data_IF_863089842518
#
_entry.id   IF_863089842518
#
_cell.length_a   1.000
_cell.length_b   1.000
_cell.length_c   1.000
_cell.angle_alpha   90.00
_cell.angle_beta   90.00
_cell.angle_gamma   90.00
#
_symmetry.space_group_name_H-M   'P 1'
#
loop_
_entity.id
_entity.type
_entity.pdbx_description
1 polymer ?
#
# COMPACT_ATOMS: atom_id res chain seq x y z
N UNK A 1 -31.63 -29.72 7.94
CA UNK A 1 -30.91 -30.40 6.91
C UNK A 1 -29.68 -30.84 7.38
N UNK A 2 -29.45 -31.93 8.31
CA UNK A 2 -29.08 -32.57 9.10
C UNK A 2 -27.61 -32.80 8.38
N UNK A 3 -26.61 -32.52 8.79
CA UNK A 3 -24.95 -33.09 8.08
C UNK A 3 -24.62 -34.45 8.78
N UNK A 4 -25.03 -35.12 7.80
CA UNK A 4 -24.71 -36.46 8.15
C UNK A 4 -23.25 -36.55 8.33
N UNK A 5 -22.64 -36.07 10.00
CA UNK A 5 -21.34 -36.74 9.83
C UNK A 5 -20.54 -37.72 9.45
N UNK A 6 -19.54 -37.54 8.91
CA UNK A 6 -18.94 -39.15 8.77
C UNK A 6 -18.47 -39.94 9.68
N UNK A 7 -18.74 -40.82 10.20
CA UNK A 7 -18.21 -41.62 11.29
C UNK A 7 -16.79 -41.34 11.63
N UNK A 8 -16.14 -41.12 10.77
CA UNK A 8 -14.49 -41.42 10.43
C UNK A 8 -13.94 -40.16 10.79
N UNK A 9 -13.56 -39.97 12.33
CA UNK A 9 -12.40 -38.98 12.89
C UNK A 9 -11.08 -38.79 12.07
N UNK A 10 -11.18 -38.15 10.53
CA UNK A 10 -9.91 -37.75 9.90
C UNK A 10 -10.50 -36.55 9.22
N UNK A 11 -10.95 -35.70 9.58
CA UNK A 11 -10.97 -34.57 9.51
C UNK A 11 -10.58 -33.84 10.28
N UNK A 12 -9.23 -34.14 10.89
CA UNK A 12 -8.53 -33.30 11.51
C UNK A 12 -6.90 -33.91 11.46
N UNK A 13 -6.38 -34.24 10.39
CA UNK A 13 -5.16 -34.40 10.40
C UNK A 13 -4.28 -33.68 9.50
N UNK A 14 -3.46 -32.70 10.45
CA UNK A 14 -3.14 -31.43 9.83
C UNK A 14 -1.49 -32.16 9.11
N UNK A 15 -1.66 -31.67 7.67
CA UNK A 15 -0.24 -32.38 7.20
C UNK A 15 -0.03 -33.26 6.21
N UNK A 16 -1.16 -33.91 5.63
CA UNK A 16 -1.42 -34.97 4.83
C UNK A 16 -1.01 -34.50 3.31
N UNK A 17 -0.20 -34.65 2.63
CA UNK A 17 -0.11 -34.80 1.47
C UNK A 17 -1.79 -34.89 0.70
N UNK A 18 -2.00 -33.91 -0.83
CA UNK A 18 -3.41 -33.45 -1.22
C UNK A 18 -3.20 -35.37 -1.95
N UNK A 19 -2.25 -35.65 -2.16
CA UNK A 19 -2.34 -37.18 -2.84
C UNK A 19 -2.98 -38.12 -1.75
N UNK A 20 -2.62 -38.13 -0.60
CA UNK A 20 -3.18 -38.99 0.69
C UNK A 20 -4.80 -38.38 0.61
N UNK A 21 -5.05 -37.02 0.38
CA UNK A 21 -6.24 -36.54 1.16
C UNK A 21 -7.22 -36.62 -0.29
N UNK A 22 -6.68 -36.94 -1.42
CA UNK A 22 -7.80 -37.95 -2.36
C UNK A 22 -7.80 -39.05 -2.11
N UNK A 23 -7.13 -39.91 -1.40
CA UNK A 23 -7.26 -41.22 -1.00
C UNK A 23 -8.07 -41.06 0.12
N UNK A 24 -8.23 -40.73 1.02
CA UNK A 24 -9.24 -40.63 2.52
C UNK A 24 -10.56 -40.30 1.96
N UNK A 25 -10.57 -39.07 0.65
CA UNK A 25 -12.19 -39.55 0.43
C UNK A 25 -12.81 -40.79 -0.33
N UNK A 26 -12.01 -41.69 -1.16
CA UNK A 26 -12.55 -42.75 -1.24
C UNK A 26 -12.78 -43.69 0.02
N UNK A 27 -11.53 -43.50 0.99
CA UNK A 27 -11.25 -44.72 2.30
C UNK A 27 -12.83 -44.08 2.99
N UNK A 28 -12.96 -43.04 3.04
CA UNK A 28 -14.64 -42.39 3.94
C UNK A 28 -15.43 -42.64 3.34
N UNK A 29 -16.07 -42.83 2.34
CA UNK A 29 -17.57 -43.30 1.25
C UNK A 29 -16.96 -45.27 1.17
N UNK A 30 -16.14 -45.57 1.07
CA UNK A 30 -15.82 -47.50 0.89
C UNK A 30 -17.37 -47.71 1.01
N UNK A 31 -17.85 -47.80 2.41
CA UNK A 31 -18.94 -48.64 2.31
C UNK A 31 -20.28 -48.22 1.23
N UNK A 32 -20.35 -46.75 0.85
CA UNK A 32 -20.93 -46.59 0.11
C UNK A 32 -20.63 -47.02 -1.39
N UNK A 33 -19.31 -46.96 -1.81
CA UNK A 33 -18.94 -47.45 -3.00
C UNK A 33 -19.64 -48.93 -3.23
N UNK A 34 -18.59 -49.82 -1.91
CA UNK A 34 -19.26 -51.56 -2.21
C UNK A 34 -20.61 -51.76 -2.14
N UNK A 35 -21.58 -51.07 -1.35
CA UNK A 35 -22.87 -51.00 -1.62
C UNK A 35 -23.41 -51.37 -3.11
N UNK A 36 -23.15 -50.03 -3.63
CA UNK A 36 -23.34 -49.53 -4.96
C UNK A 36 -22.39 -50.99 -6.15
N UNK A 37 -21.41 -51.11 -6.14
CA UNK A 37 -20.81 -52.40 -6.48
C UNK A 37 -21.47 -53.87 -6.61
N UNK A 38 -22.19 -54.15 -5.40
CA UNK A 38 -23.17 -54.67 -5.04
C UNK A 38 -24.01 -54.80 -5.74
N UNK A 39 -24.73 -53.99 -6.26
CA UNK A 39 -25.98 -53.35 -6.68
C UNK A 39 -26.01 -53.88 -7.93
N UNK A 40 -24.81 -53.27 -8.48
CA UNK A 40 -24.26 -53.57 -10.11
C UNK A 40 -24.47 -55.00 -10.51
N UNK A 41 -23.66 -55.44 -9.52
CA UNK A 41 -22.97 -57.07 -9.83
C UNK A 41 -24.67 -57.87 -9.66
N UNK A 42 -25.63 -57.67 -8.87
CA UNK A 42 -27.27 -58.43 -8.49
C UNK A 42 -27.65 -57.68 -9.84
N UNK A 43 -27.63 -56.87 -10.42
CA UNK A 43 -28.34 -55.98 -11.85
C UNK A 43 -27.70 -57.09 -12.66
N UNK A 44 -26.39 -57.10 -13.18
CA UNK A 44 -26.17 -58.25 -14.35
C UNK A 44 -26.05 -59.55 -13.49
N UNK A 45 -25.59 -59.98 -12.53
CA UNK A 45 -26.43 -61.56 -12.69
C UNK A 45 -27.95 -61.94 -13.00
N UNK A 46 -28.71 -60.94 -12.51
CA UNK A 46 -30.31 -61.01 -13.03
C UNK A 46 -29.99 -61.44 -14.58
N UNK A 47 -29.29 -60.52 -14.84
CA UNK A 47 -29.54 -60.16 -16.75
C UNK A 47 -28.59 -61.47 -17.19
N UNK A 48 -27.59 -61.99 -16.95
CA UNK A 48 -27.43 -63.26 -17.38
C UNK A 48 -28.08 -64.68 -16.97
N UNK A 49 -28.40 -64.58 -15.73
CA UNK A 49 -29.46 -65.57 -14.89
C UNK A 49 -31.27 -65.60 -16.30
N UNK A 50 -31.42 -64.64 -17.29
CA UNK A 50 -31.92 -64.13 -17.62
C UNK A 50 -33.85 -64.25 -17.34
N UNK A 51 -33.14 -63.24 -15.76
CA UNK A 51 -34.26 -63.44 -14.57
C UNK A 51 -34.60 -61.79 -14.95
N UNK A 52 -35.99 -61.61 -14.82
CA UNK A 52 -36.82 -60.24 -15.45
C UNK A 52 -37.41 -59.96 -13.98
N UNK A 53 -36.76 -58.56 -13.93
CA UNK A 53 -37.42 -57.93 -12.33
C UNK A 53 -38.68 -57.45 -12.86
N UNK A 54 -39.63 -57.61 -11.52
CA UNK A 54 -40.72 -56.74 -11.78
C UNK A 54 -40.89 -55.38 -12.24
N UNK A 55 -41.74 -54.47 -12.53
CA UNK A 55 -41.48 -52.82 -12.81
C UNK A 55 -40.96 -52.29 -11.75
N UNK A 56 -41.59 -51.90 -10.54
CA UNK A 56 -41.23 -51.61 -9.26
C UNK A 56 -39.54 -51.79 -9.11
N UNK A 57 -39.47 -53.33 -8.74
CA UNK A 57 -38.06 -53.67 -8.50
C UNK A 57 -36.93 -53.17 -9.73
N UNK A 58 -37.55 -52.92 -10.98
CA UNK A 58 -36.59 -52.73 -11.74
C UNK A 58 -36.72 -51.02 -11.91
N UNK A 59 -37.27 -50.44 -11.38
CA UNK A 59 -37.69 -48.86 -10.92
C UNK A 59 -36.12 -48.97 -9.73
N UNK A 60 -36.81 -49.39 -8.60
CA UNK A 60 -35.65 -49.26 -7.51
C UNK A 60 -33.82 -49.68 -7.86
N UNK A 61 -34.01 -50.40 -8.93
CA UNK A 61 -32.55 -50.89 -9.33
C UNK A 61 -31.97 -49.72 -10.00
N UNK A 62 -33.19 -49.00 -10.70
CA UNK A 62 -32.35 -47.73 -11.08
C UNK A 62 -32.35 -46.78 -10.86
N UNK A 63 -32.90 -46.58 -9.85
CA UNK A 63 -32.39 -45.77 -8.60
C UNK A 63 -31.27 -45.65 -7.88
N UNK A 64 -31.25 -47.30 -7.59
CA UNK A 64 -30.12 -47.04 -6.73
C UNK A 64 -28.57 -46.77 -7.67
N UNK A 65 -28.88 -47.57 -8.84
CA UNK A 65 -27.72 -47.40 -9.67
C UNK A 65 -27.17 -45.57 -10.23
N UNK A 66 -28.55 -44.76 -10.06
CA UNK A 66 -27.65 -43.20 -10.35
C UNK A 66 -27.81 -42.83 -9.14
N UNK A 67 -27.81 -43.24 -7.87
CA UNK A 67 -27.60 -42.41 -6.55
C UNK A 67 -26.18 -42.91 -6.40
N UNK A 68 -25.76 -44.19 -6.78
CA UNK A 68 -24.24 -44.64 -7.07
C UNK A 68 -23.40 -43.90 -7.86
N UNK A 69 -24.33 -43.63 -9.09
CA UNK A 69 -23.20 -42.58 -9.91
C UNK A 69 -23.23 -40.97 -9.81
N UNK A 70 -24.06 -40.59 -9.38
CA UNK A 70 -24.36 -39.84 -8.66
C UNK A 70 -23.26 -39.57 -7.49
N UNK A 71 -23.00 -40.37 -6.55
CA UNK A 71 -22.29 -40.66 -5.57
C UNK A 71 -20.59 -40.33 -6.20
N UNK A 72 -20.43 -41.60 -7.08
CA UNK A 72 -19.18 -41.78 -7.28
C UNK A 72 -18.76 -39.87 -8.16
N UNK A 73 -19.82 -39.66 -9.01
CA UNK A 73 -19.29 -37.61 -9.23
C UNK A 73 -18.90 -36.80 -8.17
N UNK A 74 -19.61 -36.63 -7.19
CA UNK A 74 -19.17 -35.43 -6.05
C UNK A 74 -18.03 -36.29 -5.91
N UNK A 75 -17.56 -37.49 -5.29
CA UNK A 75 -16.56 -37.50 -4.77
C UNK A 75 -14.90 -37.47 -5.93
N UNK A 76 -15.66 -37.84 -7.11
CA UNK A 76 -14.53 -37.25 -8.59
C UNK A 76 -14.43 -35.74 -8.05
N UNK A 77 -15.27 -35.01 -8.29
CA UNK A 77 -15.56 -33.18 -7.92
C UNK A 77 -14.62 -32.90 -6.70
N UNK A 78 -15.06 -33.88 -5.30
CA UNK A 78 -13.97 -33.40 -4.06
C UNK A 78 -12.83 -33.54 -4.48
N UNK A 79 -12.31 -34.36 -5.29
CA UNK A 79 -10.90 -34.68 -5.33
C UNK A 79 -10.13 -34.22 -6.46
N UNK A 80 -10.80 -33.47 -7.22
CA UNK A 80 -10.57 -32.26 -8.51
C UNK A 80 -10.11 -30.89 -7.63
N UNK A 81 -11.04 -30.85 -6.56
CA UNK A 81 -11.26 -29.43 -5.84
C UNK A 81 -9.66 -29.32 -4.66
N UNK A 82 -9.43 -30.65 -4.06
CA UNK A 82 -8.80 -31.30 -3.44
C UNK A 82 -7.11 -30.24 -3.96
N UNK A 83 -7.05 -31.14 -5.48
CA UNK A 83 -5.92 -30.94 -6.49
C UNK A 83 -5.82 -29.22 -6.75
N UNK A 84 -7.20 -29.05 -7.36
CA UNK A 84 -6.60 -27.40 -7.40
C UNK A 84 -6.37 -26.33 -6.54
N UNK A 85 -6.73 -26.73 -5.44
CA UNK A 85 -6.64 -26.17 -4.16
C UNK A 85 -5.13 -26.11 -3.55
N UNK A 86 -4.23 -27.07 -3.85
CA UNK A 86 -2.70 -27.54 -3.79
C UNK A 86 -2.46 -26.74 -4.87
N UNK A 87 -2.62 -27.01 -6.18
CA UNK A 87 -1.45 -25.90 -6.97
C UNK A 87 -1.80 -24.56 -7.15
N UNK A 88 -2.79 -24.35 -6.64
CA UNK A 88 -3.08 -22.70 -6.30
C UNK A 88 -2.50 -22.35 -4.82
N UNK A 89 -2.44 -22.91 -4.06
CA UNK A 89 -1.56 -22.66 -2.93
C UNK A 89 -0.06 -22.35 -3.16
N UNK A 90 0.51 -23.45 -3.84
CA UNK A 90 1.92 -23.79 -4.20
C UNK A 90 2.62 -22.49 -5.46
N UNK A 91 1.58 -21.97 -6.25
CA UNK A 91 1.68 -20.84 -6.86
C UNK A 91 1.80 -19.64 -6.47
N UNK A 92 0.90 -19.61 -5.56
CA UNK A 92 0.74 -18.09 -4.00
C UNK A 92 1.95 -18.29 -3.50
N UNK A 93 2.50 -19.55 -3.16
CA UNK A 93 3.87 -19.29 -2.47
C UNK A 93 4.96 -19.38 -2.63
N UNK A 94 4.89 -19.72 -3.94
CA UNK A 94 6.27 -19.25 -5.44
C UNK A 94 6.16 -17.84 -5.70
N UNK A 95 4.81 -17.27 -5.74
CA UNK A 95 4.46 -15.73 -6.13
C UNK A 95 5.29 -14.99 -4.79
N UNK A 96 4.85 -15.30 -3.69
CA UNK A 96 5.14 -14.62 -2.70
C UNK A 96 6.94 -14.95 -2.32
N UNK A 97 7.22 -16.10 -2.58
CA UNK A 97 9.03 -16.05 -2.78
C UNK A 97 9.55 -14.99 -3.41
N UNK A 98 9.18 -15.48 -4.45
CA UNK A 98 10.04 -14.41 -5.94
C UNK A 98 9.26 -12.67 -5.48
N UNK A 99 8.53 -12.54 -4.73
CA UNK A 99 8.23 -11.15 -4.10
C UNK A 99 8.93 -10.73 -3.09
N UNK A 100 9.63 -11.57 -2.11
CA UNK A 100 10.56 -11.61 -1.29
C UNK A 100 12.01 -11.36 -1.59
N UNK A 101 12.17 -12.00 -2.33
CA UNK A 101 13.34 -12.44 -3.13
C UNK A 101 13.62 -10.56 -3.93
N UNK A 102 12.68 -10.57 -4.45
CA UNK A 102 12.79 -9.26 -5.64
C UNK A 102 12.94 -7.85 -4.06
N UNK A 103 12.06 -7.96 -3.59
CA UNK A 103 12.26 -6.95 -2.19
C UNK A 103 13.88 -6.61 -1.38
N UNK A 104 14.04 -7.81 -1.32
CA UNK A 104 15.20 -8.40 -0.58
C UNK A 104 16.56 -7.30 -1.54
N UNK A 105 16.24 -7.67 -2.82
CA UNK A 105 17.43 -7.27 -3.83
C UNK A 105 17.53 -5.56 -3.60
N UNK A 106 16.00 -5.10 -3.96
CA UNK A 106 15.89 -3.63 -4.19
C UNK A 106 16.44 -2.87 -2.42
N UNK A 107 16.21 -3.36 -1.57
CA UNK A 107 16.67 -2.83 -0.43
C UNK A 107 18.29 -2.93 -0.08
N UNK A 108 19.19 -3.77 -0.75
CA UNK A 108 20.28 -4.14 -0.71
C UNK A 108 21.03 -3.33 -1.40
N UNK A 109 20.32 -3.05 -2.91
CA UNK A 109 20.73 -1.45 -3.58
C UNK A 109 20.09 -0.42 -2.94
N UNK A 110 19.50 0.17 -2.39
CA UNK A 110 18.77 1.03 -1.66
C UNK A 110 20.30 1.46 -0.17
N UNK A 111 20.34 0.13 0.30
CA UNK A 111 21.30 0.51 1.49
C UNK A 111 23.07 0.23 1.06
N UNK A 112 23.28 -0.20 0.10
CA UNK A 112 24.63 0.54 -1.21
C UNK A 112 24.74 1.79 -1.38
N UNK A 113 23.19 2.21 -2.00
CA UNK A 113 23.35 3.83 -2.09
C UNK A 113 23.60 4.63 -1.10
N UNK A 114 22.46 4.23 0.30
CA UNK A 114 22.91 5.03 0.95
C UNK A 114 24.38 5.22 1.85
N UNK A 115 25.36 4.03 1.65
CA UNK A 115 26.33 3.64 2.23
C UNK A 115 27.02 4.49 1.42
N UNK A 116 27.17 4.65 -0.05
CA UNK A 116 27.84 5.07 -0.85
C UNK A 116 27.67 7.08 -0.64
N UNK A 117 26.43 7.28 -0.61
CA UNK A 117 26.27 8.80 -0.05
C UNK A 117 27.48 9.11 0.89
N UNK A 118 26.93 8.36 2.38
CA UNK A 118 27.22 8.77 3.39
C UNK A 118 28.66 8.76 3.32
N UNK A 119 29.59 7.58 2.69
CA UNK A 119 30.77 7.89 2.60
C UNK A 119 31.24 9.29 1.40
N UNK A 120 30.13 9.67 0.76
CA UNK A 120 30.67 10.73 0.25
C UNK A 120 30.68 12.23 0.91
N UNK A 121 29.73 11.74 1.81
CA UNK A 121 30.04 13.28 2.31
C UNK A 121 30.97 12.94 4.01
N UNK A 122 31.60 11.95 4.10
CA UNK A 122 32.31 12.02 5.38
C UNK A 122 33.43 11.69 4.68
N UNK A 123 34.29 10.92 4.24
CA UNK A 123 35.73 10.58 3.92
C UNK A 123 35.99 10.97 1.98
N UNK A 124 35.34 11.49 1.40
CA UNK A 124 35.38 11.78 -0.13
C UNK A 124 36.03 13.48 -0.03
N UNK A 125 37.09 13.78 0.09
CA UNK A 125 37.62 14.90 0.19
C UNK A 125 37.19 16.23 -1.04
N UNK A 126 37.33 15.35 -2.09
CA UNK A 126 37.23 16.32 -3.48
C UNK A 126 35.64 16.91 -3.26
N UNK A 127 34.89 15.75 -3.19
CA UNK A 127 33.31 16.60 -2.63
C UNK A 127 32.95 17.07 -1.50
N UNK A 128 33.97 16.85 -0.29
CA UNK A 128 33.71 17.63 0.84
C UNK A 128 34.12 19.70 0.64
N UNK A 129 35.63 19.29 -0.24
CA UNK A 129 36.13 20.69 -0.61
C UNK A 129 34.71 21.40 -1.68
N UNK A 130 34.61 20.96 -2.97
CA UNK A 130 33.39 21.72 -3.53
C UNK A 130 32.17 21.73 -3.01
N UNK A 131 31.65 21.21 -2.14
CA UNK A 131 30.43 21.74 -1.01
C UNK A 131 31.04 22.23 -0.41
N UNK A 132 32.08 22.48 0.47
CA UNK A 132 32.54 23.73 1.10
C UNK A 132 32.69 25.19 0.35
N UNK A 133 33.04 24.74 -0.53
CA UNK A 133 33.25 26.09 -1.56
C UNK A 133 32.00 26.44 -2.24
N UNK A 134 31.16 25.96 -2.26
CA UNK A 134 29.65 26.29 -2.81
C UNK A 134 28.81 26.71 -1.54
N UNK A 135 28.87 25.89 -0.03
CA UNK A 135 28.39 26.72 0.93
C UNK A 135 29.18 28.22 1.30
N UNK A 136 30.65 28.59 1.11
CA UNK A 136 30.78 29.70 1.01
C UNK A 136 30.48 30.62 0.35
N UNK A 137 30.33 30.12 -1.10
CA UNK A 137 29.54 31.11 -2.17
C UNK A 137 28.64 31.31 -1.48
N UNK A 138 27.42 30.88 -0.97
CA UNK A 138 25.73 30.87 -0.88
C UNK A 138 26.23 31.87 0.45
N UNK A 139 27.03 31.79 1.62
CA UNK A 139 26.96 32.61 2.33
C UNK A 139 27.59 33.74 2.07
N UNK A 140 28.23 34.15 0.95
CA UNK A 140 29.09 35.30 0.59
C UNK A 140 27.36 36.00 -0.21
N UNK A 141 26.59 35.35 -0.94
CA UNK A 141 26.15 36.23 -1.57
C UNK A 141 24.67 35.86 -0.61
N UNK A 142 24.35 35.38 0.42
CA UNK A 142 22.94 35.99 1.13
C UNK A 142 23.85 36.89 2.12
N UNK A 143 25.10 37.00 2.62
CA UNK A 143 25.32 38.80 3.00
C UNK A 143 25.37 39.88 2.30
N UNK A 144 25.99 39.80 0.71
CA UNK A 144 25.89 40.51 -0.44
C UNK A 144 24.03 41.24 -0.07
N UNK A 145 22.89 40.14 -0.18
CA UNK A 145 21.63 40.59 -0.10
C UNK A 145 21.52 41.50 0.68
N UNK A 146 22.10 41.30 2.12
CA UNK A 146 21.61 41.92 3.01
C UNK A 146 21.99 43.07 3.40
N UNK A 147 23.27 43.36 3.02
CA UNK A 147 23.64 44.36 2.85
C UNK A 147 23.24 45.67 1.34
N UNK A 148 23.22 44.98 1.00
CA UNK A 148 22.20 45.38 -0.69
C UNK A 148 21.01 46.28 0.10
N UNK A 149 20.58 45.07 1.14
CA UNK A 149 19.10 45.77 1.54
C UNK A 149 19.40 46.39 2.25
N UNK A 150 20.26 46.41 3.32
CA UNK A 150 20.78 47.57 4.03
C UNK A 150 20.83 49.16 3.36
N UNK A 151 21.91 49.12 2.25
CA UNK A 151 22.02 50.40 1.44
C UNK A 151 21.33 51.04 1.33
N UNK A 152 20.34 49.75 0.38
CA UNK A 152 18.69 50.28 -0.26
C UNK A 152 18.09 51.07 0.84
N UNK A 153 17.86 50.55 1.83
CA UNK A 153 17.21 51.21 2.79
C UNK A 153 17.81 52.21 3.48
N UNK A 154 19.06 52.65 3.71
CA UNK A 154 19.97 53.84 3.67
C UNK A 154 19.46 54.86 2.32
N UNK A 155 19.91 54.08 1.50
CA UNK A 155 19.77 55.49 -0.27
C UNK A 155 18.20 55.99 -0.06
N UNK A 156 17.18 55.07 0.65
CA UNK A 156 15.59 55.84 0.42
C UNK A 156 15.66 56.48 1.45
N UNK A 157 16.09 56.49 2.92
CA UNK A 157 16.26 57.17 3.85
C UNK A 157 17.04 58.70 3.34
N UNK A 158 18.06 58.81 3.07
CA UNK A 158 18.67 60.04 2.55
C UNK A 158 18.05 60.69 1.50
N UNK A 159 18.06 60.09 0.04
CA UNK A 159 16.37 60.47 -0.90
C UNK A 159 15.48 61.18 -0.10
N UNK A 160 14.73 60.45 1.07
CA UNK A 160 13.55 60.85 1.48
C UNK A 160 13.55 62.10 2.18
N UNK A 161 15.20 62.01 2.95
CA UNK A 161 15.39 63.70 3.74
C UNK A 161 15.36 64.60 2.83
N UNK A 162 15.94 64.38 2.42
CA UNK A 162 16.95 65.63 1.15
C UNK A 162 15.70 66.19 0.10
N UNK A 163 14.30 65.33 -0.13
CA UNK A 163 13.20 65.79 -0.63
C UNK A 163 12.62 66.54 -0.25
N UNK A 164 12.41 66.28 1.67
CA UNK A 164 11.21 67.01 2.92
C UNK A 164 12.44 68.18 3.00
N UNK A 165 13.66 68.23 3.15
CA UNK A 165 13.99 69.64 3.55
C UNK A 165 14.40 70.52 2.41
N UNK A 166 14.09 69.49 0.66
CA UNK A 166 13.94 70.90 0.23
C UNK A 166 13.01 71.43 -0.14
N UNK A 167 12.07 70.67 0.45
CA UNK A 167 10.31 71.34 0.14
C UNK A 167 9.79 71.93 1.28
N UNK A 168 10.58 71.91 2.64
CA UNK A 168 10.59 72.64 3.34
C UNK A 168 11.21 73.85 3.29
N UNK A 169 11.90 74.59 2.48
CA UNK A 169 12.98 76.05 2.53
C UNK A 169 12.27 76.79 0.81
N UNK A 170 10.98 75.73 0.46
CA UNK A 170 10.18 76.78 -0.81
C UNK A 170 8.81 77.74 -0.05
N UNK A 171 8.34 77.09 0.61
CA UNK A 171 7.21 76.97 0.78
C UNK A 171 7.15 78.26 2.43
N UNK A 172 7.82 79.15 2.57
CA UNK A 172 7.16 79.99 3.75
C UNK A 172 6.59 81.23 3.83
N UNK A 173 5.33 80.98 2.73
CA UNK A 173 4.21 81.63 2.95
C UNK A 173 3.04 80.33 2.82
N UNK A 174 2.76 80.44 3.48
CA UNK A 174 1.36 79.48 4.04
C UNK A 174 1.13 79.37 5.05
N UNK A 175 -0.41 79.31 5.42
CA UNK A 175 -0.98 79.51 6.14
C UNK A 175 -0.92 78.33 7.61
N UNK A 176 -1.62 78.86 8.65
CA UNK A 176 -0.80 78.19 10.11
C UNK A 176 -2.09 77.14 9.72
N UNK A 177 -3.01 76.71 8.55
CA UNK A 177 -3.93 75.52 8.62
C UNK A 177 -2.78 74.07 8.29
N UNK A 178 -1.98 74.85 6.84
CA UNK A 178 -0.68 73.61 6.47
C UNK A 178 -0.24 72.86 7.63
N UNK A 179 -0.27 73.51 8.93
CA UNK A 179 1.09 73.11 10.23
C UNK A 179 0.45 72.00 10.32
N UNK A 180 -1.02 71.85 10.53
CA UNK A 180 -1.41 70.55 10.96
C UNK A 180 -1.61 69.65 10.19
N UNK A 181 -1.75 69.74 8.69
CA UNK A 181 -1.55 68.92 8.30
C UNK A 181 -0.16 68.19 7.93
N UNK A 182 0.66 68.06 8.09
CA UNK A 182 1.71 68.01 8.01
C UNK A 182 2.16 67.49 9.13
N UNK A 183 1.92 67.63 10.53
CA UNK A 183 2.04 67.47 12.28
C UNK A 183 1.36 65.73 11.84
N UNK A 184 -0.20 65.72 11.02
CA UNK A 184 -0.84 64.15 11.28
C UNK A 184 -0.40 63.52 10.00
N UNK A 185 0.50 63.92 9.02
CA UNK A 185 0.92 63.29 7.93
C UNK A 185 2.36 62.57 8.36
N UNK A 186 2.92 62.88 9.27
CA UNK A 186 4.04 62.68 9.98
C UNK A 186 3.73 61.57 11.39
N UNK A 187 2.52 61.66 12.16
CA UNK A 187 1.94 60.74 13.20
C UNK A 187 1.71 59.71 12.29
N UNK A 188 0.92 59.59 11.40
CA UNK A 188 0.46 58.52 10.68
C UNK A 188 1.53 57.90 9.95
N UNK A 189 2.68 57.93 9.11
CA UNK A 189 3.63 57.30 9.24
C UNK A 189 4.37 56.73 10.28
N UNK A 190 4.21 57.46 11.46
CA UNK A 190 5.24 56.62 12.58
C UNK A 190 4.35 55.39 13.32
N UNK A 191 2.94 55.42 13.09
CA UNK A 191 1.60 54.88 13.51
C UNK A 191 1.72 53.40 12.20
N UNK A 192 2.42 53.44 11.56
CA UNK A 192 2.58 52.10 10.96
C UNK A 192 3.55 51.08 11.22
N UNK A 193 3.43 50.56 12.56
CA UNK A 193 4.76 50.16 13.24
C UNK A 193 4.04 49.33 14.08
N UNK A 194 2.69 49.22 14.20
CA UNK A 194 2.41 47.64 14.90
C UNK A 194 1.21 47.28 13.99
N UNK A 195 1.95 46.45 12.85
CA UNK A 195 0.71 45.39 12.47
C UNK A 195 1.54 44.13 13.32
N UNK A 196 1.18 43.65 14.04
CA UNK A 196 0.79 42.46 14.34
C UNK A 196 1.05 41.34 13.22
N UNK A 197 2.08 40.20 13.23
CA UNK A 197 1.75 39.20 12.54
C UNK A 197 1.58 38.20 12.91
N UNK A 198 0.66 37.64 13.29
CA UNK A 198 0.35 36.29 14.00
C UNK A 198 0.19 35.76 12.77
N UNK A 199 1.26 34.92 12.63
CA UNK A 199 1.70 33.92 12.19
C UNK A 199 2.75 33.01 12.52
N UNK A 200 3.57 32.90 13.66
CA UNK A 200 4.42 32.30 14.55
C UNK A 200 3.22 31.52 15.74
N UNK A 201 2.16 30.31 15.26
CA UNK A 201 1.31 29.44 16.16
C UNK A 201 1.25 28.11 14.92
N UNK A 202 2.27 27.41 14.25
CA UNK A 202 1.52 26.17 13.68
C UNK A 202 2.88 25.83 13.83
N UNK A 203 3.26 24.99 14.70
CA UNK A 203 3.71 23.64 14.25
C UNK A 203 2.93 22.51 15.51
N UNK A 204 2.09 21.96 15.08
CA UNK A 204 1.55 20.11 15.09
C UNK A 204 2.44 19.74 13.94
#
# INVERSE_FOLDING_TARGET
MTAHTPLTGFEELQGLSAEDQVTLCIIERYMDFKQGEVWSEITEELTQEGVRPVTPDQEALAVIGRASQELASLVIDMQEEILESETQHDLLEEQELYSQIRENHKQAENTLEKWQDYVAKTSNYELLKSAKKLQDLSIHQSREEVDNSRESKENVARYSFGNLTRRLIRDQSGSVFDKFSIAYALLSSSVSKHRFDVSEIYWT
#
